data_IF_215565781559
#
_entry.id   IF_215565781559
#
_cell.length_a   1.000
_cell.length_b   1.000
_cell.length_c   1.000
_cell.angle_alpha   90.00
_cell.angle_beta   90.00
_cell.angle_gamma   90.00
#
_symmetry.space_group_name_H-M   'P 1'
#
loop_
_entity.id
_entity.type
_entity.pdbx_description
1 polymer ?
#
# COMPACT_ATOMS: atom_id res chain seq x y z
N UNK A 1 13.88 -19.03 -28.05
CA UNK A 1 13.24 -17.87 -28.83
C UNK A 1 13.32 -17.00 -28.50
N UNK A 2 14.29 -15.86 -29.50
CA UNK A 2 15.40 -14.89 -29.45
C UNK A 2 14.13 -13.46 -29.15
N UNK A 3 14.08 -12.94 -27.87
CA UNK A 3 13.09 -12.14 -27.52
C UNK A 3 14.52 -10.61 -27.79
N UNK A 4 13.65 -9.78 -28.97
CA UNK A 4 14.66 -8.76 -29.38
C UNK A 4 14.03 -7.65 -28.75
N UNK A 5 15.34 -7.52 -27.99
CA UNK A 5 15.31 -6.23 -26.87
C UNK A 5 15.29 -4.68 -27.85
N UNK A 6 14.24 -4.35 -27.89
CA UNK A 6 14.11 -3.55 -28.66
C UNK A 6 14.13 -2.31 -27.32
N UNK A 7 14.93 -1.14 -27.70
CA UNK A 7 15.41 -0.02 -27.20
C UNK A 7 14.31 0.79 -26.65
N UNK A 8 14.54 1.42 -25.69
CA UNK A 8 12.98 2.70 -25.13
C UNK A 8 13.09 3.31 -26.50
N UNK A 9 14.12 4.10 -26.74
CA UNK A 9 14.26 4.89 -28.14
C UNK A 9 13.59 4.38 -29.13
N UNK A 10 13.45 2.99 -29.54
CA UNK A 10 12.63 2.74 -30.61
C UNK A 10 11.54 2.34 -30.45
N UNK A 11 10.46 2.35 -29.33
CA UNK A 11 9.51 2.33 -28.86
C UNK A 11 8.93 3.91 -28.67
N UNK A 12 9.25 5.06 -28.25
CA UNK A 12 8.88 5.83 -27.21
C UNK A 12 10.74 6.77 -27.69
N UNK A 13 10.66 7.63 -29.12
CA UNK A 13 11.29 8.35 -29.56
C UNK A 13 11.72 9.65 -28.22
N UNK A 14 10.63 9.84 -27.95
CA UNK A 14 10.57 10.79 -27.03
C UNK A 14 10.53 11.16 -26.03
N UNK A 15 11.08 9.60 -25.42
CA UNK A 15 11.12 9.15 -23.72
C UNK A 15 12.09 10.40 -22.75
N UNK A 16 13.03 10.40 -23.40
CA UNK A 16 14.09 11.12 -22.46
C UNK A 16 13.25 12.82 -22.40
N UNK A 17 12.63 12.95 -23.48
CA UNK A 17 12.15 14.76 -23.19
C UNK A 17 10.80 14.72 -22.67
N UNK A 18 9.97 13.75 -22.50
CA UNK A 18 8.84 13.13 -21.97
C UNK A 18 9.02 13.35 -19.95
N UNK A 19 10.12 12.27 -19.88
CA UNK A 19 10.97 12.17 -18.12
C UNK A 19 11.41 13.77 -17.94
N UNK A 20 12.18 14.20 -18.63
CA UNK A 20 12.67 15.45 -17.87
C UNK A 20 11.27 16.86 -18.07
N UNK A 21 10.57 16.37 -18.96
CA UNK A 21 9.46 17.32 -19.04
C UNK A 21 8.60 17.06 -17.82
N UNK A 22 8.78 15.72 -17.57
CA UNK A 22 7.96 15.34 -15.90
C UNK A 22 8.17 15.19 -14.94
N UNK A 23 9.88 15.33 -14.71
CA UNK A 23 10.73 15.75 -13.38
C UNK A 23 10.86 17.12 -13.30
N UNK A 24 10.34 18.11 -14.49
CA UNK A 24 9.90 20.07 -14.56
C UNK A 24 9.04 20.05 -13.90
N UNK A 25 8.15 18.96 -14.40
CA UNK A 25 6.14 19.28 -13.90
C UNK A 25 5.85 19.01 -12.44
N UNK A 26 6.81 17.85 -12.03
CA UNK A 26 6.09 17.35 -10.80
C UNK A 26 6.81 18.09 -9.70
N UNK A 27 7.89 19.12 -10.08
CA UNK A 27 8.60 20.09 -9.07
C UNK A 27 9.16 18.95 -8.53
N UNK A 28 9.54 17.90 -8.39
CA UNK A 28 10.43 16.59 -8.00
C UNK A 28 12.18 17.27 -8.31
N UNK A 29 12.28 17.71 -6.80
CA UNK A 29 13.96 18.16 -6.61
C UNK A 29 14.16 16.88 -6.48
N UNK A 30 15.43 16.83 -7.44
CA UNK A 30 16.67 15.60 -7.22
C UNK A 30 16.65 15.24 -5.63
N UNK A 31 16.85 14.24 -5.35
CA UNK A 31 16.39 14.06 -4.02
C UNK A 31 15.17 13.65 -3.24
N UNK A 32 14.10 13.85 -3.64
CA UNK A 32 12.76 13.67 -2.85
C UNK A 32 12.46 12.07 -3.20
N UNK A 33 11.99 11.30 -1.72
CA UNK A 33 11.44 9.92 -1.77
C UNK A 33 10.39 9.78 -1.27
N UNK A 34 9.64 8.85 -1.89
CA UNK A 34 8.00 8.96 -2.00
C UNK A 34 7.74 7.19 -1.67
N UNK A 35 6.60 7.50 -1.05
CA UNK A 35 5.57 5.91 -0.72
C UNK A 35 5.46 5.25 -2.30
N UNK A 36 4.92 4.26 -2.05
CA UNK A 36 4.94 3.74 -4.02
C UNK A 36 3.00 4.43 -3.89
N UNK A 37 2.54 4.96 -3.02
CA UNK A 37 0.89 5.61 -3.40
C UNK A 37 0.79 6.95 -3.51
N UNK A 38 2.63 7.36 -2.85
CA UNK A 38 2.58 9.53 -3.20
C UNK A 38 3.50 9.07 -4.79
N UNK A 39 4.49 7.92 -4.92
CA UNK A 39 4.56 8.24 -6.34
C UNK A 39 3.67 7.71 -7.56
N UNK A 40 2.69 7.24 -7.30
CA UNK A 40 0.87 7.28 -8.04
C UNK A 40 0.80 8.58 -8.45
N UNK A 41 0.54 8.71 -7.15
CA UNK A 41 -0.13 10.19 -6.91
C UNK A 41 0.52 11.80 -7.87
N UNK A 42 1.85 11.71 -7.89
CA UNK A 42 2.61 12.34 -8.24
C UNK A 42 2.90 12.13 -9.77
N UNK A 43 2.51 11.07 -10.40
CA UNK A 43 3.00 10.96 -11.74
C UNK A 43 1.94 10.24 -12.35
N UNK A 44 0.68 10.40 -12.19
CA UNK A 44 -0.58 9.99 -12.21
C UNK A 44 -0.83 10.17 -13.71
N UNK A 45 -0.30 11.39 -14.59
CA UNK A 45 -0.38 11.32 -15.96
C UNK A 45 0.35 9.98 -16.97
N UNK A 46 1.78 9.97 -16.18
CA UNK A 46 2.69 8.65 -16.38
C UNK A 46 2.22 7.67 -15.72
N UNK A 47 2.07 7.27 -14.94
CA UNK A 47 1.32 5.88 -14.44
C UNK A 47 0.01 5.66 -15.38
N UNK A 48 -0.77 6.53 -16.01
CA UNK A 48 -1.76 6.27 -16.41
C UNK A 48 -1.42 6.13 -18.11
N UNK A 49 -0.68 6.56 -18.58
CA UNK A 49 0.00 6.22 -19.74
C UNK A 49 0.77 4.44 -20.23
N UNK A 50 1.95 4.63 -18.79
CA UNK A 50 2.22 3.43 -18.90
C UNK A 50 1.41 1.92 -18.83
N UNK A 51 0.25 2.29 -18.38
CA UNK A 51 -0.57 1.00 -17.84
C UNK A 51 -1.69 1.30 -18.61
N UNK A 52 -1.37 1.91 -19.95
CA UNK A 52 -2.68 1.82 -20.76
C UNK A 52 -3.09 0.85 -21.24
N UNK A 53 -2.07 -0.06 -21.92
CA UNK A 53 -2.01 -1.25 -22.68
C UNK A 53 -2.05 -1.93 -21.42
N UNK A 54 -2.29 -2.04 -20.21
CA UNK A 54 -1.98 -3.26 -19.18
C UNK A 54 -3.79 -3.85 -19.34
N UNK A 55 -3.83 -5.36 -18.92
CA UNK A 55 -4.79 -5.60 -19.14
C UNK A 55 -6.00 -4.71 -17.68
N UNK A 56 -7.57 -4.75 -17.72
CA UNK A 56 -8.13 -4.56 -16.69
C UNK A 56 -7.97 -5.81 -15.71
N UNK A 57 -8.16 -5.49 -14.13
CA UNK A 57 -8.14 -6.19 -13.28
C UNK A 57 -9.68 -6.85 -14.01
N UNK A 58 -10.50 -6.48 -13.97
CA UNK A 58 -12.05 -6.86 -14.39
C UNK A 58 -12.34 -7.92 -15.09
N UNK A 59 -11.39 -8.71 -15.90
CA UNK A 59 -11.34 -9.92 -16.69
C UNK A 59 -11.22 -10.84 -15.41
N UNK A 60 -10.95 -11.12 -14.57
CA UNK A 60 -10.37 -12.25 -13.96
C UNK A 60 -11.27 -13.26 -12.86
N UNK A 61 -11.03 -13.91 -12.39
CA UNK A 61 -11.75 -15.23 -11.62
C UNK A 61 -12.07 -14.18 -10.25
N UNK A 62 -13.44 -14.18 -10.29
CA UNK A 62 -14.12 -13.80 -9.24
C UNK A 62 -14.73 -14.64 -8.20
N UNK A 63 -13.95 -15.09 -7.07
CA UNK A 63 -14.01 -15.37 -5.93
C UNK A 63 -15.34 -15.11 -5.00
N UNK A 64 -16.48 -15.28 -5.44
CA UNK A 64 -17.50 -14.48 -4.44
C UNK A 64 -17.38 -15.31 -2.96
N UNK A 65 -17.23 -14.44 -1.80
CA UNK A 65 -17.62 -14.97 -0.94
C UNK A 65 -18.88 -14.47 -0.82
N UNK A 66 -19.44 -15.61 -0.03
CA UNK A 66 -21.13 -15.47 -0.13
C UNK A 66 -21.57 -14.77 1.15
N UNK A 67 -21.19 -13.44 1.60
CA UNK A 67 -21.56 -12.60 2.26
C UNK A 67 -22.22 -11.15 1.79
N UNK A 68 -23.49 -11.21 3.05
CA UNK A 68 -24.88 -10.21 2.57
C UNK A 68 -24.18 -8.65 2.06
N UNK A 69 -23.86 -8.14 1.04
CA UNK A 69 -23.79 -7.05 0.82
C UNK A 69 -24.75 -5.97 1.67
N UNK A 70 -23.76 -5.01 2.51
CA UNK A 70 -24.10 -4.14 3.22
C UNK A 70 -24.12 -2.67 3.21
N UNK A 71 -24.44 -1.56 3.34
CA UNK A 71 -24.90 -0.32 3.18
C UNK A 71 -24.22 0.59 3.98
N UNK A 72 -22.80 0.30 4.04
CA UNK A 72 -21.37 1.39 4.38
C UNK A 72 -21.55 2.84 4.08
N UNK A 73 -21.63 3.85 4.91
CA UNK A 73 -20.67 4.68 5.00
C UNK A 73 -19.46 4.54 4.82
N UNK A 74 -18.86 4.96 3.69
CA UNK A 74 -17.27 5.77 2.90
C UNK A 74 -16.75 6.55 3.25
N UNK A 75 -17.31 7.45 4.61
CA UNK A 75 -16.38 8.98 5.00
C UNK A 75 -14.93 8.30 5.55
N UNK A 76 -14.89 7.15 6.04
CA UNK A 76 -13.95 6.80 6.67
C UNK A 76 -13.05 5.42 6.32
N UNK A 77 -13.36 5.22 5.03
CA UNK A 77 -12.95 3.97 3.75
C UNK A 77 -11.51 3.73 4.54
N UNK A 78 -10.27 4.14 4.80
CA UNK A 78 -9.00 4.16 4.97
C UNK A 78 -8.69 3.85 6.10
N UNK A 79 -9.57 4.26 7.23
CA UNK A 79 -9.45 3.67 8.85
C UNK A 79 -10.29 2.41 9.00
N UNK A 80 -11.18 2.27 8.21
CA UNK A 80 -12.20 1.10 8.18
C UNK A 80 -11.03 -0.20 7.52
N UNK A 81 -10.68 -0.09 6.56
CA UNK A 81 -9.02 -0.87 6.06
C UNK A 81 -8.35 -1.11 6.60
N UNK A 82 -8.31 -0.07 7.29
CA UNK A 82 -6.87 -0.82 8.12
C UNK A 82 -6.77 -1.44 9.26
N UNK A 83 -8.48 -0.82 9.75
CA UNK A 83 -9.08 -0.98 11.34
C UNK A 83 -9.45 -2.66 11.16
N UNK A 84 -9.97 -3.14 10.00
CA UNK A 84 -10.23 -4.15 9.85
C UNK A 84 -9.10 -5.49 9.53
N UNK A 85 -8.33 -5.22 8.45
CA UNK A 85 -6.46 -5.58 8.36
C UNK A 85 -5.94 -6.18 9.57
N UNK A 86 -5.90 -5.08 10.64
CA UNK A 86 -5.35 -4.77 12.00
C UNK A 86 -6.41 -6.21 12.78
N UNK A 87 -7.40 -5.74 13.33
CA UNK A 87 -8.27 -7.24 13.95
C UNK A 87 -7.99 -8.04 13.24
N UNK A 88 -8.10 -8.30 11.93
CA UNK A 88 -8.27 -9.80 10.94
C UNK A 88 -6.49 -10.43 11.48
N UNK A 89 -5.67 -9.05 11.72
CA UNK A 89 -4.11 -10.09 11.98
C UNK A 89 -4.31 -10.54 13.58
N UNK A 90 -4.69 -9.60 14.19
CA UNK A 90 -4.44 -10.19 16.09
C UNK A 90 -5.58 -11.02 15.93
N UNK A 91 -6.82 -11.26 15.06
CA UNK A 91 -7.72 -12.41 15.33
C UNK A 91 -6.78 -13.98 14.64
N UNK A 92 -5.68 -13.68 13.79
CA UNK A 92 -5.45 -15.08 13.41
C UNK A 92 -4.11 -15.11 13.67
N UNK A 93 -3.44 -14.24 14.94
CA UNK A 93 -1.89 -14.74 14.85
C UNK A 93 -1.30 -14.05 16.74
N UNK A 94 -2.74 -13.31 17.03
CA UNK A 94 -2.19 -12.41 18.58
C UNK A 94 -1.98 -11.41 18.90
N UNK A 95 -2.08 -10.87 19.95
CA UNK A 95 -1.09 -9.70 20.12
C UNK A 95 0.07 -9.56 20.04
N UNK A 96 1.08 -10.79 20.12
CA UNK A 96 2.18 -10.75 20.07
C UNK A 96 3.03 -10.46 18.45
N UNK A 97 2.17 -10.99 17.40
CA UNK A 97 2.25 -10.53 16.04
C UNK A 97 1.74 -9.61 14.98
N UNK A 98 1.36 -8.69 16.39
CA UNK A 98 0.84 -7.08 15.90
C UNK A 98 2.40 -6.21 15.73
N UNK A 99 3.41 -6.71 16.38
CA UNK A 99 4.34 -5.72 16.53
C UNK A 99 4.45 -4.56 15.48
N UNK A 100 4.88 -4.76 14.37
CA UNK A 100 4.71 -3.83 13.25
C UNK A 100 3.46 -3.06 12.96
N UNK A 101 2.53 -3.12 13.20
CA UNK A 101 1.23 -2.45 13.80
C UNK A 101 1.58 -1.52 14.59
N UNK A 102 1.59 -2.04 15.65
CA UNK A 102 2.30 -1.04 16.54
C UNK A 102 3.19 0.19 16.58
N UNK A 103 4.34 -0.46 16.09
CA UNK A 103 5.45 0.98 15.77
C UNK A 103 4.65 1.44 14.81
N UNK A 104 4.16 0.75 13.86
CA UNK A 104 3.81 1.97 13.24
C UNK A 104 2.52 2.86 13.11
N UNK A 105 1.69 2.82 13.97
CA UNK A 105 0.41 3.43 15.08
C UNK A 105 1.29 4.50 15.72
N UNK A 106 2.65 3.85 16.45
CA UNK A 106 3.18 4.73 17.62
C UNK A 106 4.09 5.70 16.47
N UNK A 107 5.05 5.86 15.67
CA UNK A 107 5.24 6.53 14.32
C UNK A 107 4.20 8.01 14.22
N UNK A 108 3.54 7.23 14.10
CA UNK A 108 2.14 8.23 13.21
C UNK A 108 1.31 9.30 14.23
N UNK A 109 1.44 8.51 15.89
CA UNK A 109 1.31 9.12 16.47
C UNK A 109 2.52 10.42 17.11
N UNK A 110 3.84 9.83 16.60
CA UNK A 110 4.64 10.80 17.33
C UNK A 110 4.75 11.95 16.12
N UNK A 111 4.41 12.05 15.11
CA UNK A 111 4.17 13.02 13.54
C UNK A 111 3.00 13.49 14.17
N UNK A 112 1.99 13.07 14.25
CA UNK A 112 0.56 13.77 15.13
C UNK A 112 1.15 14.67 16.29
N UNK A 113 1.84 14.29 17.30
CA UNK A 113 2.59 15.23 18.08
C UNK A 113 3.43 16.28 17.85
N UNK A 114 4.29 15.92 16.90
CA UNK A 114 5.35 17.46 16.01
C UNK A 114 3.91 18.11 15.62
N UNK A 115 3.45 17.75 14.55
CA UNK A 115 2.20 18.63 13.95
C UNK A 115 1.36 19.44 14.70
N UNK A 116 1.11 19.05 15.74
CA UNK A 116 0.60 19.74 17.26
C UNK A 116 0.80 20.64 18.04
N UNK A 117 1.95 20.15 17.88
CA UNK A 117 2.94 21.14 18.67
C UNK A 117 3.49 22.63 17.64
N UNK A 118 3.93 22.18 16.26
CA UNK A 118 4.33 23.43 15.07
C UNK A 118 2.91 24.06 15.24
N UNK A 119 1.52 23.94 15.42
CA UNK A 119 0.43 24.04 15.51
C UNK A 119 0.21 24.98 16.83
N UNK A 120 0.94 25.10 18.06
CA UNK A 120 0.49 25.60 18.99
C UNK A 120 -0.67 24.43 19.91
N UNK A 121 -0.66 23.83 19.30
CA UNK A 121 -1.42 22.77 20.34
C UNK A 121 -0.68 21.83 20.93
N UNK A 122 -1.15 21.81 22.35
CA UNK A 122 -0.77 20.61 22.63
C UNK A 122 -1.28 19.12 23.00
N UNK A 123 -0.87 18.14 22.74
CA UNK A 123 -1.25 16.71 22.62
C UNK A 123 -0.24 15.52 22.47
N UNK A 124 -0.78 14.66 23.30
CA UNK A 124 0.05 13.50 23.77
C UNK A 124 -0.61 12.48 23.12
N UNK A 125 -0.73 12.31 21.44
CA UNK A 125 -0.53 11.18 20.81
C UNK A 125 0.16 10.12 20.88
N UNK A 126 1.45 10.10 21.12
CA UNK A 126 2.11 8.91 21.50
C UNK A 126 1.92 8.37 22.78
N UNK A 127 1.43 8.86 23.66
CA UNK A 127 1.15 8.97 24.67
C UNK A 127 -0.28 8.15 25.09
N UNK A 128 -1.63 8.54 24.07
CA UNK A 128 -2.33 7.92 23.90
C UNK A 128 -2.39 6.28 23.11
N UNK A 129 -1.80 6.63 21.97
CA UNK A 129 -1.60 5.10 21.23
C UNK A 129 -0.48 4.05 22.25
N UNK A 130 -0.01 4.64 23.40
CA UNK A 130 0.95 3.93 23.76
C UNK A 130 -0.40 2.92 25.22
N UNK A 131 -1.15 3.90 25.62
CA UNK A 131 -2.18 3.46 26.77
C UNK A 131 -2.95 2.40 25.71
N UNK A 132 -3.47 2.86 24.53
CA UNK A 132 -4.10 1.43 24.03
C UNK A 132 -3.38 0.59 23.24
N UNK A 133 -2.57 0.38 22.85
CA UNK A 133 -1.79 -0.86 22.77
C UNK A 133 -1.19 -1.66 24.09
N UNK A 134 -1.01 -0.80 25.24
CA UNK A 134 -0.81 -1.98 26.04
C UNK A 134 -2.43 -2.28 26.97
N UNK A 135 -3.45 -2.06 26.94
CA UNK A 135 -4.52 -2.57 26.99
C UNK A 135 -5.41 -3.24 26.12
N UNK A 136 -4.77 -3.28 24.35
CA UNK A 136 -4.87 -4.31 23.79
C UNK A 136 -4.28 -5.89 24.22
N UNK A 137 -3.54 -5.91 25.30
CA UNK A 137 -2.83 -7.11 25.55
C UNK A 137 -4.03 -7.98 26.56
N UNK A 138 -5.05 -7.60 27.10
CA UNK A 138 -5.75 -8.18 28.13
C UNK A 138 -6.95 -8.41 27.27
N UNK A 139 -7.19 -8.11 26.19
CA UNK A 139 -8.29 -9.07 25.26
C UNK A 139 -8.25 -9.85 24.49
N UNK A 140 -9.35 -10.57 24.83
CA UNK A 140 -9.49 -12.01 24.55
C UNK A 140 -10.53 -12.08 23.74
N UNK A 141 -11.56 -11.42 23.68
CA UNK A 141 -12.41 -11.27 22.56
C UNK A 141 -12.55 -10.26 21.62
N UNK A 142 -12.93 -9.75 20.54
CA UNK A 142 -13.24 -8.73 19.83
C UNK A 142 -14.44 -7.81 20.50
N UNK A 143 -14.68 -6.45 20.81
CA UNK A 143 -15.34 -5.89 21.60
C UNK A 143 -15.46 -4.48 20.83
N UNK A 144 -16.72 -3.88 20.75
CA UNK A 144 -16.88 -2.95 20.65
C UNK A 144 -15.98 -1.47 21.10
N UNK A 145 -15.13 -1.96 22.63
CA UNK A 145 -14.06 -1.09 22.91
C UNK A 145 -12.88 -1.36 22.40
N UNK A 146 -12.46 -2.50 22.27
CA UNK A 146 -11.56 -3.27 21.54
C UNK A 146 -11.24 -2.70 20.05
N UNK A 147 -12.18 -2.64 19.28
CA UNK A 147 -12.50 -2.27 18.09
C UNK A 147 -12.32 -0.55 17.71
N UNK A 148 -12.69 0.25 18.89
CA UNK A 148 -12.47 1.60 18.98
C UNK A 148 -11.38 2.16 19.18
N UNK A 149 -10.19 0.99 19.88
CA UNK A 149 -8.57 1.02 20.43
C UNK A 149 -7.83 0.82 19.35
N UNK A 150 -8.25 -0.38 18.27
CA UNK A 150 -7.93 -0.96 16.75
C UNK A 150 -7.92 0.82 15.87
N UNK A 151 -9.06 1.44 15.68
CA UNK A 151 -9.46 2.13 14.64
C UNK A 151 -8.38 3.26 15.22
N UNK A 152 -8.51 4.15 16.77
CA UNK A 152 -7.51 5.10 17.15
C UNK A 152 -6.12 4.80 16.43
N UNK A 153 -5.52 3.43 16.66
CA UNK A 153 -4.83 2.90 16.48
C UNK A 153 -4.35 3.48 14.72
N UNK A 154 -5.38 2.62 14.09
CA UNK A 154 -5.37 2.99 12.67
C UNK A 154 -5.16 4.18 11.94
N UNK A 155 -5.89 5.12 12.41
CA UNK A 155 -6.15 6.45 11.74
C UNK A 155 -4.35 7.06 12.89
N UNK A 156 -3.68 6.79 13.38
CA UNK A 156 -2.46 7.16 13.39
C UNK A 156 -1.91 6.43 12.37
N UNK A 157 -1.79 5.26 12.28
CA UNK A 157 -1.17 4.68 10.93
C UNK A 157 -1.50 5.31 9.49
N UNK A 158 -2.81 5.44 9.54
CA UNK A 158 -3.34 6.16 8.20
C UNK A 158 -2.57 7.53 7.96
N UNK A 159 -2.53 8.55 8.96
CA UNK A 159 -1.54 9.70 9.18
C UNK A 159 -0.14 9.80 9.10
N UNK A 160 0.84 8.27 9.44
CA UNK A 160 1.74 8.27 9.09
C UNK A 160 1.98 7.87 7.49
N UNK A 161 1.18 7.00 6.92
CA UNK A 161 0.95 6.40 5.64
C UNK A 161 0.75 7.70 4.56
N UNK A 162 0.09 8.43 5.24
CA UNK A 162 -0.19 9.61 4.31
C UNK A 162 0.89 11.16 4.16
N UNK A 163 1.88 10.40 4.93
CA UNK A 163 3.58 11.30 4.68
C UNK A 163 3.53 12.33 5.84
N UNK A 164 3.15 12.17 6.58
CA UNK A 164 4.06 13.34 7.93
C UNK A 164 4.55 14.08 7.74
N UNK A 165 5.87 13.89 6.81
CA UNK A 165 7.04 14.88 6.52
C UNK A 165 6.48 15.87 5.73
N UNK A 166 5.60 15.39 4.35
CA UNK A 166 5.11 16.53 3.67
C UNK A 166 4.10 17.23 4.14
N UNK A 167 3.25 16.80 5.03
CA UNK A 167 1.92 17.83 5.91
C UNK A 167 3.19 18.46 7.24
N UNK A 168 4.15 18.34 7.73
CA UNK A 168 4.58 19.06 8.66
C UNK A 168 5.20 20.50 7.57
N UNK A 169 6.19 19.70 6.32
CA UNK A 169 6.86 20.93 6.00
C UNK A 169 5.79 21.96 5.10
N UNK A 170 4.50 21.57 4.69
CA UNK A 170 3.40 22.45 3.89
C UNK A 170 2.55 22.85 4.55
N UNK A 171 2.40 22.49 6.43
CA UNK A 171 1.57 23.61 7.45
C UNK A 171 2.55 24.39 7.89
N UNK A 172 3.94 24.26 7.76
CA UNK A 172 4.93 25.37 8.00
C UNK A 172 5.28 26.12 7.25
N UNK A 173 5.07 25.87 5.80
CA UNK A 173 4.92 27.01 4.95
C UNK A 173 3.89 27.51 4.58
N UNK A 174 2.95 27.49 5.24
CA UNK A 174 1.55 27.68 4.84
C UNK A 174 0.17 28.62 6.04
N UNK A 175 0.98 28.59 6.89
CA UNK A 175 0.05 29.16 8.12
C UNK A 175 -1.46 28.95 8.16
N UNK A 176 -1.52 27.28 8.08
CA UNK A 176 -2.57 26.94 7.64
C UNK A 176 -3.35 25.82 8.46
N UNK A 177 -3.61 25.60 9.69
CA UNK A 177 -3.65 24.87 10.58
C UNK A 177 -4.59 23.67 10.68
N UNK A 178 -5.62 24.47 9.69
CA UNK A 178 -7.19 23.81 9.05
C UNK A 178 -6.59 22.52 8.42
N UNK A 179 -5.80 22.14 7.82
CA UNK A 179 -5.98 21.17 6.49
C UNK A 179 -5.39 20.04 6.87
N UNK A 180 -4.69 19.39 7.57
CA UNK A 180 -4.64 18.34 8.28
C UNK A 180 -5.31 17.81 9.31
N UNK A 181 -6.16 18.25 9.81
CA UNK A 181 -7.14 17.91 11.10
C UNK A 181 -8.68 18.13 10.37
N UNK A 182 -8.65 18.29 9.10
CA UNK A 182 -9.87 18.16 8.03
C UNK A 182 -9.56 16.89 7.14
N UNK A 183 -8.66 16.04 7.07
CA UNK A 183 -8.58 14.81 6.22
C UNK A 183 -8.98 13.75 7.20
N UNK A 184 -7.99 13.25 8.70
CA UNK A 184 -7.88 12.71 9.21
C UNK A 184 -8.10 12.90 10.93
N UNK A 185 -9.88 12.04 11.04
CA UNK A 185 -10.66 12.91 12.43
C UNK A 185 -9.12 12.84 13.53
N UNK A 186 -9.74 13.67 14.55
CA UNK A 186 -8.93 13.63 15.87
C UNK A 186 -9.30 12.00 16.25
N UNK A 187 -8.21 11.18 16.58
CA UNK A 187 -8.38 9.82 17.29
C UNK A 187 -9.22 9.97 18.35
N UNK A 188 -8.79 11.26 19.31
CA UNK A 188 -9.11 11.31 20.67
C UNK A 188 -11.29 11.36 20.81
N UNK A 189 -11.65 12.30 19.74
CA UNK A 189 -12.88 12.62 19.07
C UNK A 189 -13.77 11.58 18.62
N UNK A 190 -12.93 10.47 17.98
CA UNK A 190 -13.25 9.76 17.05
C UNK A 190 -14.39 8.65 17.77
N UNK A 191 -15.74 8.78 16.65
CA UNK A 191 -17.24 8.02 17.52
C UNK A 191 -17.59 6.98 17.04
N UNK A 192 -16.97 5.68 17.42
CA UNK A 192 -17.84 4.38 16.64
C UNK A 192 -18.75 4.04 16.38
N UNK A 193 -19.79 4.53 16.04
CA UNK A 193 -20.98 4.57 15.49
C UNK A 193 -21.42 3.20 14.93
N UNK A 194 -22.25 2.73 15.53
CA UNK A 194 -23.16 1.30 15.11
C UNK A 194 -22.71 1.01 13.65
N UNK A 195 -23.30 1.62 12.96
CA UNK A 195 -22.85 1.29 11.45
C UNK A 195 -20.99 1.25 10.57
N UNK A 196 -20.03 2.07 11.44
CA UNK A 196 -18.65 2.08 11.36
C UNK A 196 -18.56 0.34 11.70
N UNK A 197 -19.25 -0.01 12.89
CA UNK A 197 -19.09 -1.01 13.96
C UNK A 197 -19.34 -2.39 12.90
N UNK A 198 -20.37 -2.70 12.42
CA UNK A 198 -20.90 -3.52 11.65
C UNK A 198 -20.14 -3.64 10.11
N UNK A 199 -19.45 -2.44 9.68
CA UNK A 199 -19.01 -2.55 8.38
C UNK A 199 -17.46 -3.08 8.60
N UNK A 200 -16.89 -2.65 10.09
CA UNK A 200 -15.64 -2.97 10.20
C UNK A 200 -15.60 -4.59 10.56
N UNK A 201 -16.70 -5.40 11.06
CA UNK A 201 -17.15 -6.52 11.61
C UNK A 201 -17.46 -7.57 10.23
N UNK A 202 -17.59 -7.16 9.09
CA UNK A 202 -17.92 -7.68 7.97
C UNK A 202 -17.01 -7.64 7.26
N UNK A 203 -16.37 -6.93 7.35
CA UNK A 203 -14.74 -6.49 6.37
C UNK A 203 -13.64 -7.26 7.12
N UNK A 204 -13.83 -7.53 8.40
CA UNK A 204 -12.73 -8.57 9.01
C UNK A 204 -13.60 -10.13 8.73
N UNK A 205 -14.82 -10.35 8.66
CA UNK A 205 -15.33 -11.33 8.07
C UNK A 205 -14.92 -11.86 6.82
N UNK A 206 -14.65 -10.46 5.64
CA UNK A 206 -14.65 -11.08 4.12
C UNK A 206 -12.60 -11.36 4.45
N UNK A 207 -12.43 -10.63 5.48
CA UNK A 207 -10.66 -11.26 5.73
C UNK A 207 -10.56 -12.52 6.02
N UNK A 208 -10.91 -12.64 6.92
CA UNK A 208 -10.79 -14.53 7.57
C UNK A 208 -11.51 -14.96 6.24
N UNK A 209 -12.59 -14.98 5.69
CA UNK A 209 -13.06 -15.80 4.28
C UNK A 209 -11.78 -16.28 3.44
N UNK A 210 -11.49 -14.96 3.13
CA UNK A 210 -10.07 -15.29 1.88
C UNK A 210 -8.90 -15.87 2.93
N UNK A 211 -8.65 -15.67 4.21
CA UNK A 211 -7.88 -16.42 4.27
C UNK A 211 -7.96 -17.56 4.52
N UNK A 212 -9.09 -18.56 4.90
CA UNK A 212 -9.03 -20.00 4.54
C UNK A 212 -8.71 -20.64 3.07
N UNK A 213 -9.22 -19.19 1.92
CA UNK A 213 -9.00 -19.72 0.43
C UNK A 213 -7.59 -19.71 0.42
N UNK A 214 -6.79 -18.78 0.99
CA UNK A 214 -5.19 -18.40 0.15
C UNK A 214 -4.54 -18.52 1.49
N UNK A 215 -4.10 -18.49 2.75
CA UNK A 215 -3.74 -18.59 4.00
C UNK A 215 -2.68 -17.59 3.50
N UNK A 216 -2.99 -16.44 3.27
CA UNK A 216 -2.41 -15.15 3.22
C UNK A 216 -1.34 -15.08 4.51
N UNK A 217 0.34 -14.84 4.26
CA UNK A 217 0.61 -14.12 4.98
C UNK A 217 0.73 -12.51 5.02
N UNK A 218 0.31 -11.82 6.57
CA UNK A 218 -0.02 -10.51 7.16
C UNK A 218 1.57 -10.02 7.22
N UNK A 219 2.31 -9.87 6.18
CA UNK A 219 3.70 -8.90 6.23
C UNK A 219 4.02 -7.60 5.32
N UNK A 220 4.39 -6.73 6.36
CA UNK A 220 4.75 -5.18 6.00
C UNK A 220 6.38 -5.08 5.23
N UNK A 221 6.85 -6.17 5.30
CA UNK A 221 8.61 -6.13 5.10
C UNK A 221 9.17 -6.37 3.35
N UNK A 222 9.05 -5.27 3.12
CA UNK A 222 10.08 -5.30 1.79
C UNK A 222 11.31 -4.64 2.46
N UNK A 223 12.77 -5.33 1.52
CA UNK A 223 14.27 -4.64 1.82
C UNK A 223 14.43 -3.22 1.36
N UNK A 224 15.16 -2.47 2.61
CA UNK A 224 15.08 -1.01 2.00
C UNK A 224 16.01 -1.18 0.86
N UNK A 225 16.99 -1.96 0.66
CA UNK A 225 17.77 -1.94 -0.68
C UNK A 225 17.30 -2.72 -2.17
N UNK A 226 16.09 -3.41 -2.21
CA UNK A 226 15.12 -3.09 -2.83
C UNK A 226 14.46 -2.19 -3.80
N UNK A 227 14.46 -1.08 -2.57
CA UNK A 227 13.51 0.37 -3.14
C UNK A 227 14.74 0.85 -4.49
N UNK A 228 14.01 2.15 -4.58
CA UNK A 228 14.38 2.99 -6.30
C UNK A 228 14.90 4.43 -5.28
N UNK A 229 15.56 4.75 -6.37
CA UNK A 229 16.10 6.78 -6.03
C UNK A 229 14.80 7.27 -5.66
N UNK A 230 13.90 7.00 -6.16
CA UNK A 230 12.15 7.83 -6.34
C UNK A 230 11.19 6.87 -5.29
N UNK A 231 11.25 5.72 -4.77
CA UNK A 231 10.32 4.81 -3.91
C UNK A 231 10.92 4.80 -2.69
N UNK A 232 10.77 4.57 -1.67
CA UNK A 232 11.29 4.12 -0.50
C UNK A 232 10.82 3.35 0.62
N UNK A 233 9.12 3.57 0.45
CA UNK A 233 8.46 2.79 1.16
C UNK A 233 6.94 2.18 0.44
N UNK A 234 6.59 0.70 0.26
CA UNK A 234 5.50 0.80 -0.44
C UNK A 234 5.20 -1.03 0.66
N UNK A 235 3.39 -0.93 0.87
CA UNK A 235 3.14 -1.39 1.85
C UNK A 235 2.24 -2.81 0.97
N UNK A 236 2.68 -3.86 0.57
CA UNK A 236 1.06 -4.54 0.17
C UNK A 236 0.88 -5.16 1.67
N UNK A 237 -0.27 -5.15 1.22
CA UNK A 237 -1.59 -5.61 2.76
C UNK A 237 -1.50 -7.06 2.67
N UNK A 238 -1.13 -8.05 1.21
CA UNK A 238 -1.71 -9.40 1.19
C UNK A 238 -0.63 -9.89 0.53
N UNK A 239 0.21 -10.95 1.23
CA UNK A 239 0.69 -12.19 0.66
C UNK A 239 0.65 -13.60 0.80
N UNK A 240 0.83 -13.99 -0.13
CA UNK A 240 0.84 -15.63 -0.33
C UNK A 240 2.27 -15.89 -0.72
N UNK A 241 2.14 -17.82 -0.86
CA UNK A 241 3.31 -17.85 -1.07
C UNK A 241 3.34 -17.72 -2.96
N UNK A 242 2.64 -17.93 -3.82
CA UNK A 242 2.57 -17.50 -5.24
C UNK A 242 1.80 -16.59 -5.36
N UNK A 243 1.43 -14.94 -4.74
CA UNK A 243 0.48 -13.77 -5.09
C UNK A 243 1.14 -13.14 -4.30
N UNK A 244 0.69 -11.76 -4.46
CA UNK A 244 1.39 -10.55 -3.38
C UNK A 244 -0.44 -9.72 -3.75
N UNK A 245 -1.24 -8.88 -2.85
CA UNK A 245 -2.38 -8.77 -2.94
C UNK A 245 -2.52 -7.15 -2.11
N UNK A 246 -3.13 -6.67 -2.27
CA UNK A 246 -3.56 -5.62 -1.61
C UNK A 246 -5.41 -5.35 -0.84
N UNK A 247 -5.34 -5.04 -0.07
CA UNK A 247 -6.83 -4.62 1.13
C UNK A 247 -7.12 -3.23 0.11
N UNK A 248 -8.68 -3.40 -0.63
CA UNK A 248 -9.56 -2.71 -0.67
C UNK A 248 -10.56 -2.27 0.15
N UNK A 249 -10.92 -0.99 0.64
CA UNK A 249 -12.15 -1.04 1.05
C UNK A 249 -12.96 -0.11 0.52
N UNK A 250 -13.80 0.12 -0.40
CA UNK A 250 -14.40 0.79 -1.63
C UNK A 250 -15.60 0.66 -2.19
N UNK A 251 -16.56 1.62 -2.63
CA UNK A 251 -17.43 1.68 -3.32
C UNK A 251 -17.59 1.14 -4.46
N UNK A 252 -16.34 0.77 -4.99
CA UNK A 252 -15.86 0.57 -6.37
C UNK A 252 -16.49 -0.97 -6.31
N UNK A 253 -17.30 -1.59 -6.91
CA UNK A 253 -18.05 -3.06 -7.12
C UNK A 253 -16.37 -3.86 -8.18
N UNK A 254 -15.52 -3.31 -8.70
CA UNK A 254 -14.33 -3.37 -9.97
C UNK A 254 -13.04 -2.66 -9.39
N UNK A 255 -11.73 -3.02 -9.85
CA UNK A 255 -10.52 -2.83 -9.43
C UNK A 255 -10.55 -1.83 -10.47
N UNK A 256 -9.87 -1.03 -10.44
CA UNK A 256 -9.29 0.49 -11.62
C UNK A 256 -7.75 -0.14 -12.26
N UNK A 257 -7.70 0.59 -12.96
CA UNK A 257 -6.24 0.62 -13.00
C UNK A 257 -5.34 0.95 -12.45
N UNK A 258 -5.84 2.14 -11.42
CA UNK A 258 -4.17 2.34 -10.62
C UNK A 258 -4.58 1.52 -9.18
N UNK A 259 -5.31 0.31 -8.93
CA UNK A 259 -5.19 -0.49 -8.26
C UNK A 259 -3.85 -1.57 -8.52
N UNK A 260 -4.04 -2.13 -9.91
CA UNK A 260 -3.28 -2.34 -11.00
C UNK A 260 -1.83 -2.29 -10.85
N UNK A 261 -1.96 -0.80 -11.17
CA UNK A 261 -0.66 -0.14 -11.17
C UNK A 261 0.17 -0.15 -9.91
N UNK A 262 -0.71 0.04 -8.83
CA UNK A 262 0.02 -0.57 -7.10
C UNK A 262 0.37 -1.70 -6.97
N UNK A 263 -0.49 -2.81 -7.91
CA UNK A 263 -0.16 -3.70 -7.06
C UNK A 263 1.24 -4.28 -8.39
N UNK A 264 1.33 -3.87 -9.69
CA UNK A 264 2.64 -4.00 -10.05
C UNK A 264 3.67 -3.62 -9.75
N UNK A 265 3.85 -2.44 -8.70
CA UNK A 265 4.93 -2.04 -8.24
C UNK A 265 4.78 -2.24 -6.76
N UNK A 266 4.13 -2.70 -6.29
CA UNK A 266 4.42 -3.94 -5.18
C UNK A 266 5.17 -5.29 -5.59
N UNK A 267 4.75 -5.80 -6.76
CA UNK A 267 5.42 -7.00 -7.18
C UNK A 267 6.71 -7.00 -7.58
N UNK A 268 7.21 -5.62 -8.34
CA UNK A 268 8.69 -5.29 -8.68
C UNK A 268 9.77 -5.60 -7.86
N UNK A 269 8.99 -4.93 -6.42
CA UNK A 269 9.87 -4.27 -5.32
C UNK A 269 9.81 -5.54 -4.60
N UNK A 270 9.16 -6.68 -4.66
CA UNK A 270 8.90 -8.16 -3.78
C UNK A 270 10.33 -9.02 -4.79
N UNK A 271 10.30 -8.93 -6.02
CA UNK A 271 10.89 -10.02 -6.62
C UNK A 271 12.56 -9.02 -6.65
N UNK A 272 12.63 -7.58 -6.54
CA UNK A 272 13.73 -6.93 -5.42
C UNK A 272 14.68 -7.22 -4.55
N UNK A 273 13.62 -7.50 -3.69
CA UNK A 273 13.62 -8.08 -2.15
C UNK A 273 14.23 -9.26 -2.04
N UNK A 274 13.61 -10.16 -2.52
CA UNK A 274 14.17 -11.20 -2.86
C UNK A 274 15.51 -11.67 -3.35
N UNK A 275 15.59 -11.12 -4.52
CA UNK A 275 16.61 -11.09 -5.20
C UNK A 275 17.63 -10.49 -4.33
N UNK A 276 17.63 -9.55 -3.46
CA UNK A 276 18.79 -8.98 -2.86
C UNK A 276 18.82 -9.81 -1.36
N UNK A 277 18.04 -10.23 -0.98
CA UNK A 277 18.04 -11.40 0.42
C UNK A 277 18.38 -12.83 -0.23
N UNK A 278 18.89 -13.14 -1.71
CA UNK A 278 19.04 -14.25 -2.07
C UNK A 278 18.18 -15.31 -2.32
N UNK A 279 16.47 -14.79 -1.96
CA UNK A 279 15.97 -15.65 -2.40
C UNK A 279 15.02 -15.89 -3.55
N UNK A 280 14.20 -17.24 -3.53
CA UNK A 280 13.78 -17.12 -4.96
C UNK A 280 12.31 -16.33 -4.76
N UNK A 281 11.82 -15.76 -5.62
CA UNK A 281 10.26 -15.18 -5.84
C UNK A 281 9.67 -16.13 -6.63
N UNK A 282 8.53 -17.20 -5.71
CA UNK A 282 7.47 -17.33 -5.95
C UNK A 282 6.11 -16.62 -6.59
N UNK A 283 6.17 -15.44 -6.43
CA UNK A 283 5.02 -14.81 -7.41
C UNK A 283 4.92 -14.61 -8.34
N UNK A 284 3.33 -15.23 -8.51
CA UNK A 284 3.18 -15.59 -10.24
C UNK A 284 1.76 -14.85 -10.31
N UNK A 285 1.30 -14.10 -9.53
CA UNK A 285 -0.16 -13.66 -9.12
C UNK A 285 -0.32 -12.37 -8.69
N UNK A 286 -1.09 -11.35 -8.97
CA UNK A 286 -1.44 -10.45 -8.27
C UNK A 286 -2.95 -10.54 -8.02
N UNK A 287 -3.46 -9.97 -6.07
CA UNK A 287 -4.84 -10.07 -6.17
C UNK A 287 -5.09 -8.72 -5.12
N UNK A 288 -6.83 -8.13 -5.23
CA UNK A 288 -6.52 -7.21 -4.78
C UNK A 288 -8.56 -8.23 -4.10
N UNK A 289 -8.02 -7.90 -2.59
CA UNK A 289 -9.64 -8.05 -1.88
C UNK A 289 -10.33 -7.03 -1.63
N UNK A 290 -11.85 -6.53 -2.54
CA UNK A 290 -12.63 -5.60 -1.81
C UNK A 290 -13.37 -6.32 -0.93
N UNK A 291 -12.78 -5.89 0.80
CA UNK A 291 -13.48 -6.20 1.96
C UNK A 291 -15.01 -5.47 1.86
N UNK A 292 -15.03 -4.87 1.45
CA UNK A 292 -15.98 -4.21 1.62
C UNK A 292 -17.63 -4.94 0.82
N UNK A 293 -16.96 -6.08 -0.45
CA UNK A 293 -18.17 -6.73 -0.95
C UNK A 293 -18.04 -8.15 -0.83
N UNK A 294 -16.45 -8.47 -0.12
CA UNK A 294 -16.35 -10.07 0.05
C UNK A 294 -15.86 -10.16 -1.42
N UNK A 295 -15.52 -9.44 -2.28
CA UNK A 295 -14.92 -9.61 -3.94
C UNK A 295 -13.29 -10.29 -3.87
N UNK A 296 -12.71 -11.33 -4.13
CA UNK A 296 -12.00 -11.37 -4.55
C UNK A 296 -10.92 -11.38 -5.50
N UNK A 297 -10.49 -10.60 -6.05
CA UNK A 297 -9.95 -10.88 -7.71
C UNK A 297 -8.34 -10.51 -7.40
N UNK A 298 -8.03 -11.63 -8.46
CA UNK A 298 -6.48 -12.34 -8.98
C UNK A 298 -6.14 -12.37 -10.38
N UNK A 299 -5.12 -12.12 -10.85
CA UNK A 299 -4.33 -12.12 -11.87
C UNK A 299 -3.20 -12.33 -12.21
N UNK A 300 -2.73 -13.56 -13.30
CA UNK A 300 -1.53 -13.70 -12.97
C UNK A 300 -0.58 -13.02 -13.63
N UNK A 301 0.98 -12.82 -13.34
CA UNK A 301 1.61 -11.71 -13.55
C UNK A 301 1.80 -12.40 -15.04
N UNK A 302 1.97 -13.01 -15.49
CA UNK A 302 2.29 -13.19 -16.89
C UNK A 302 1.30 -12.86 -18.04
N UNK A 303 -0.03 -11.97 -17.64
CA UNK A 303 -0.86 -11.06 -18.63
C UNK A 303 -0.20 -9.95 -18.47
N UNK A 304 0.65 -9.10 -17.42
CA UNK A 304 0.96 -8.15 -17.98
C UNK A 304 2.37 -7.58 -18.84
N UNK A 305 1.95 -6.89 -20.01
CA UNK A 305 2.69 -6.62 -20.97
C UNK A 305 4.40 -6.02 -20.24
N UNK A 306 5.00 -7.19 -20.90
CA UNK A 306 6.68 -6.58 -20.51
C UNK A 306 7.16 -5.33 -20.87
N UNK A 307 6.56 -4.41 -21.65
CA UNK A 307 7.08 -2.82 -22.17
C UNK A 307 6.15 -2.34 -20.51
N UNK A 308 5.45 -2.85 -19.82
CA UNK A 308 4.41 -2.16 -19.01
C UNK A 308 5.07 -2.29 -17.40
N UNK A 309 5.98 -3.57 -17.40
CA UNK A 309 7.14 -4.19 -16.31
C UNK A 309 8.12 -2.94 -16.28
N UNK A 310 8.61 -2.89 -17.50
CA UNK A 310 9.77 -2.69 -18.05
C UNK A 310 10.05 -0.99 -17.67
N UNK A 311 8.35 -0.29 -18.03
CA UNK A 311 8.50 1.04 -17.76
C UNK A 311 8.20 1.46 -16.48
N UNK A 312 7.84 0.51 -15.75
CA UNK A 312 7.38 0.86 -14.34
C UNK A 312 8.46 0.99 -13.91
N UNK A 313 9.56 -0.34 -13.74
CA UNK A 313 10.39 -0.41 -13.02
C UNK A 313 11.54 0.90 -13.02
N UNK A 314 11.95 1.32 -14.64
CA UNK A 314 12.30 2.36 -14.88
C UNK A 314 12.19 3.63 -14.55
N UNK A 315 10.76 4.17 -14.42
CA UNK A 315 9.84 5.16 -14.23
C UNK A 315 9.93 5.10 -12.94
N UNK A 316 9.87 4.30 -12.03
CA UNK A 316 8.99 4.75 -10.28
C UNK A 316 10.13 4.29 -9.53
N UNK A 317 11.11 3.34 -10.19
CA UNK A 317 11.76 2.18 -9.20
C UNK A 317 13.53 3.48 -9.68
N UNK A 318 13.46 3.99 -10.60
CA UNK A 318 15.03 4.92 -10.69
C UNK A 318 15.90 3.73 -11.24
N UNK A 319 15.83 3.07 -11.94
CA UNK A 319 16.99 1.73 -12.86
C UNK A 319 17.47 2.84 -13.62
N UNK A 320 18.52 3.07 -13.51
CA UNK A 320 19.50 3.30 -14.86
C UNK A 320 20.46 1.91 -15.56
N UNK A 321 19.88 1.96 -16.96
CA UNK A 321 19.62 0.83 -17.51
C UNK A 321 21.46 -0.01 -17.86
N UNK A 322 22.22 0.68 -17.14
CA UNK A 322 23.81 0.56 -17.21
C UNK A 322 24.16 -0.63 -16.44
N UNK A 323 23.30 -0.35 -15.21
CA UNK A 323 23.86 -1.35 -13.82
C UNK A 323 22.79 -2.76 -14.36
N UNK A 324 21.64 -2.42 -14.77
CA UNK A 324 20.93 -3.60 -14.20
C UNK A 324 20.73 -5.05 -15.89
N UNK A 325 21.89 -4.49 -16.88
CA UNK A 325 21.87 -5.88 -17.95
C UNK A 325 22.84 -6.12 -17.23
N UNK A 326 23.57 -5.86 -16.53
CA UNK A 326 25.11 -6.33 -16.16
C UNK A 326 24.75 -7.39 -14.88
N UNK A 327 23.82 -7.23 -14.05
CA UNK A 327 23.16 -8.32 -13.01
C UNK A 327 22.18 -9.25 -14.13
N UNK A 328 21.44 -9.03 -14.49
CA UNK A 328 19.62 -9.35 -15.14
C UNK A 328 20.26 -10.58 -16.03
N UNK A 329 21.23 -10.30 -17.54
CA UNK A 329 21.89 -11.13 -18.35
C UNK A 329 22.99 -12.40 -17.23
N UNK A 330 23.68 -11.87 -16.54
CA UNK A 330 24.53 -12.97 -15.57
C UNK A 330 23.90 -14.02 -15.39
N UNK A 331 22.42 -13.73 -14.87
CA UNK A 331 21.91 -15.15 -14.14
C UNK A 331 21.29 -15.73 -14.91
N UNK A 332 20.98 -15.03 -15.93
CA UNK A 332 19.76 -15.89 -17.22
C UNK A 332 20.93 -16.64 -18.13
N UNK A 333 22.05 -16.56 -17.76
CA UNK A 333 22.95 -17.41 -18.63
C UNK A 333 23.61 -18.64 -18.10
N UNK A 334 23.42 -18.29 -16.57
CA UNK A 334 23.93 -19.81 -15.79
C UNK A 334 22.92 -20.51 -15.72
N UNK A 335 22.05 -20.02 -15.61
CA UNK A 335 20.63 -21.46 -15.74
C UNK A 335 20.68 -22.13 -17.00
N UNK A 336 21.28 -21.49 -18.12
CA UNK A 336 21.22 -22.46 -19.40
C UNK A 336 22.54 -22.81 -19.53
N UNK A 337 23.32 -23.07 -18.45
CA UNK A 337 24.50 -24.10 -19.23
C UNK A 337 24.43 -25.31 -17.93
#
# INVERSE_FOLDING_TARGET
MRIRSERLSDIYPDWQAARADLLAQTGTKTGEVYSVTQALKHTGKLATYIFKTAPSLNAYEKAHLNLPEIKIDNRFASIIGTSSEFIAAYALHGYAKCESYFELARTGARGMDKYAALSGLTAHFEADAGADIVSLKSYNKITKDFTLKICRLAMFIAFFRAGTNIFAKKAAALNRHEWVLGRVPDPRYFNLTDDIYEAIRFAVQSIMETYKLVKPEFSLHFCREAFGEIIVTGDGDLYGVDFIGDLKFSLRNKPDRSWLQQLVLYWILKVRTDHFENRPCAIDKISVLNSRTGQLYVMPIALIPNPVIFNAETVFIGIDFHNAIAASFHNRLIEQQ
#
